data_IF_466781744609
#
_entry.id   IF_466781744609
#
_cell.length_a   1.000
_cell.length_b   1.000
_cell.length_c   1.000
_cell.angle_alpha   90.00
_cell.angle_beta   90.00
_cell.angle_gamma   90.00
#
_symmetry.space_group_name_H-M   'P 1'
#
loop_
_entity.id
_entity.type
_entity.pdbx_description
1 polymer ?
#
# COMPACT_ATOMS: atom_id res chain seq x y z
N UNK A 1 -9.18 40.39 9.74
CA UNK A 1 -8.24 39.52 10.50
C UNK A 1 -9.38 38.23 11.55
N UNK A 2 -9.43 37.32 11.00
CA UNK A 2 -10.97 36.85 11.38
C UNK A 2 -9.61 35.02 12.02
N UNK A 3 -9.69 34.93 12.91
CA UNK A 3 -9.41 33.11 13.30
C UNK A 3 -9.53 33.21 14.58
N UNK A 4 -10.69 32.53 14.95
CA UNK A 4 -11.62 31.68 15.91
C UNK A 4 -11.52 30.20 15.50
N UNK A 5 -11.36 30.25 13.91
CA UNK A 5 -11.81 28.72 13.31
C UNK A 5 -10.49 28.07 13.25
N UNK A 6 -8.82 29.03 13.40
CA UNK A 6 -7.51 28.41 13.36
C UNK A 6 -7.44 26.99 14.23
N UNK A 7 -7.83 26.85 15.39
CA UNK A 7 -7.65 25.73 16.22
C UNK A 7 -8.24 24.50 16.11
N UNK A 8 -9.72 24.66 15.52
CA UNK A 8 -10.24 23.24 15.15
C UNK A 8 -9.51 23.02 13.71
N UNK A 9 -9.42 24.07 12.53
CA UNK A 9 -8.33 24.12 10.97
C UNK A 9 -7.17 23.09 11.69
N UNK A 10 -6.33 23.93 12.62
CA UNK A 10 -4.79 23.17 13.04
C UNK A 10 -5.25 21.77 13.20
N UNK A 11 -6.19 21.39 14.15
CA UNK A 11 -6.33 20.23 14.59
C UNK A 11 -6.72 19.13 14.12
N UNK A 12 -7.69 19.73 12.94
CA UNK A 12 -7.85 18.49 11.57
C UNK A 12 -6.80 17.91 10.91
N UNK A 13 -5.62 19.31 10.77
CA UNK A 13 -4.45 19.04 9.53
C UNK A 13 -3.91 18.33 10.46
N UNK A 14 -3.36 18.46 11.97
CA UNK A 14 -2.48 17.60 12.66
C UNK A 14 -3.30 16.40 13.04
N UNK A 15 -4.30 15.79 13.25
CA UNK A 15 -4.67 14.46 13.05
C UNK A 15 -4.30 14.07 11.49
N UNK A 16 -4.80 14.29 10.33
CA UNK A 16 -4.52 13.56 9.00
C UNK A 16 -2.86 13.64 8.99
N UNK A 17 -2.14 14.44 9.34
CA UNK A 17 -0.36 14.62 9.21
C UNK A 17 0.13 13.51 9.88
N UNK A 18 -0.72 13.27 11.11
CA UNK A 18 -0.33 12.04 12.11
C UNK A 18 -0.75 10.60 11.79
N UNK A 19 -2.11 10.68 11.50
CA UNK A 19 -2.94 9.19 11.23
C UNK A 19 -3.43 9.08 9.79
N UNK A 20 -3.41 9.86 8.69
CA UNK A 20 -3.74 9.65 7.70
C UNK A 20 -5.31 9.84 7.68
N UNK A 21 -5.59 10.06 8.51
CA UNK A 21 -7.17 9.87 8.85
C UNK A 21 -8.01 11.47 8.70
N UNK A 22 -9.30 10.99 8.41
CA UNK A 22 -10.41 12.50 7.92
C UNK A 22 -11.65 11.85 8.68
N UNK A 23 -12.23 12.15 9.46
CA UNK A 23 -13.63 11.97 9.81
C UNK A 23 -14.59 13.02 8.90
N UNK A 24 -15.27 12.05 8.36
CA UNK A 24 -16.42 12.54 8.03
C UNK A 24 -17.19 13.83 8.01
N UNK A 25 -17.19 14.15 9.17
CA UNK A 25 -17.89 15.29 10.21
C UNK A 25 -16.88 16.41 10.01
N UNK A 26 -15.66 16.61 10.22
CA UNK A 26 -14.61 17.42 9.98
C UNK A 26 -14.50 17.67 9.11
N UNK A 27 -14.50 16.83 7.74
CA UNK A 27 -14.34 17.06 6.31
C UNK A 27 -15.64 18.02 5.94
N UNK A 28 -16.76 17.46 6.35
CA UNK A 28 -17.69 18.60 6.00
C UNK A 28 -17.81 19.97 6.72
N UNK A 29 -16.82 20.08 7.59
CA UNK A 29 -16.79 21.57 8.23
C UNK A 29 -15.77 22.10 7.70
N UNK A 30 -14.60 21.27 7.10
CA UNK A 30 -13.31 22.35 6.61
C UNK A 30 -14.45 23.10 4.84
N UNK A 31 -15.54 22.04 4.70
CA UNK A 31 -16.18 22.70 3.37
C UNK A 31 -16.57 23.81 3.68
N UNK A 32 -17.83 23.40 4.98
CA UNK A 32 -18.45 25.03 5.37
C UNK A 32 -17.47 26.27 5.74
N UNK A 33 -15.91 26.20 5.28
CA UNK A 33 -15.60 27.48 5.47
C UNK A 33 -15.68 28.39 4.39
N UNK A 34 -15.83 29.89 4.51
CA UNK A 34 -15.34 30.44 3.09
C UNK A 34 -13.69 30.46 2.82
N UNK A 35 -13.65 30.45 1.59
CA UNK A 35 -14.32 30.14 0.47
C UNK A 35 -14.60 29.14 -0.06
N UNK A 36 -14.47 28.04 0.40
CA UNK A 36 -14.82 26.70 -0.03
C UNK A 36 -16.10 26.37 -0.52
N UNK A 37 -16.96 26.68 0.94
CA UNK A 37 -18.06 26.75 0.99
C UNK A 37 -19.14 27.58 -0.13
N UNK A 38 -18.23 28.39 -0.93
CA UNK A 38 -18.43 29.32 -1.88
C UNK A 38 -18.77 28.95 -3.20
N UNK A 39 -17.85 27.86 -3.61
CA UNK A 39 -17.58 26.89 -5.04
C UNK A 39 -18.09 25.45 -4.46
N UNK A 40 -18.73 24.88 -3.10
CA UNK A 40 -19.21 24.17 -2.97
C UNK A 40 -20.34 24.39 -2.10
N UNK A 41 -21.34 24.82 -2.16
CA UNK A 41 -22.70 25.52 -1.81
C UNK A 41 -23.85 24.18 -1.18
N UNK A 42 -23.94 23.45 -2.68
CA UNK A 42 -24.70 22.33 -2.13
C UNK A 42 -24.14 20.51 -1.48
N UNK A 43 -24.80 20.00 -1.35
CA UNK A 43 -24.34 18.36 -0.99
C UNK A 43 -24.08 17.58 -2.56
N UNK A 44 -24.82 17.92 -3.47
CA UNK A 44 -24.50 16.58 -4.28
C UNK A 44 -23.50 17.58 -4.73
N UNK A 45 -22.64 18.61 -5.47
CA UNK A 45 -21.14 19.01 -5.58
C UNK A 45 -20.90 18.11 -4.71
N UNK A 46 -20.39 18.66 -3.21
CA UNK A 46 -19.70 17.36 -2.19
C UNK A 46 -20.06 16.25 -3.16
N UNK A 47 -20.96 15.42 -2.61
CA UNK A 47 -20.98 14.28 -3.02
C UNK A 47 -19.83 13.70 -3.87
N UNK A 48 -20.40 14.40 -5.02
CA UNK A 48 -19.21 14.30 -6.80
C UNK A 48 -18.33 14.37 -6.75
N UNK A 49 -17.64 15.50 -5.15
CA UNK A 49 -16.15 15.80 -4.86
C UNK A 49 -15.55 14.11 -4.53
N UNK A 50 -16.44 13.78 -3.42
CA UNK A 50 -16.20 12.65 -3.04
C UNK A 50 -15.66 11.67 -3.63
N UNK A 51 -16.69 11.49 -4.54
CA UNK A 51 -16.41 9.87 -5.25
C UNK A 51 -15.61 10.64 -6.53
N UNK A 52 -14.82 11.99 -6.89
CA UNK A 52 -14.00 12.25 -7.61
C UNK A 52 -12.58 11.40 -6.50
N UNK A 53 -12.75 12.30 -5.66
CA UNK A 53 -11.54 12.28 -4.47
C UNK A 53 -11.41 10.79 -4.45
N UNK A 54 -11.76 9.83 -4.14
CA UNK A 54 -11.78 8.39 -3.97
C UNK A 54 -11.92 7.98 -5.43
N UNK A 55 -12.04 8.35 -6.57
CA UNK A 55 -11.52 7.68 -8.00
C UNK A 55 -10.15 7.62 -7.95
N UNK A 56 -9.82 8.92 -7.98
CA UNK A 56 -8.14 9.12 -8.18
C UNK A 56 -7.13 8.96 -6.82
N UNK A 57 -8.06 8.19 -5.99
CA UNK A 57 -6.91 7.84 -4.52
C UNK A 57 -6.59 8.71 -3.59
N UNK A 58 -6.84 9.67 -3.71
CA UNK A 58 -7.07 10.77 -2.59
C UNK A 58 -7.45 10.62 -1.34
N UNK A 59 -8.88 10.31 -1.79
CA UNK A 59 -9.67 9.90 -0.25
C UNK A 59 -9.67 8.20 -0.72
N UNK A 60 -9.77 7.44 0.35
CA UNK A 60 -9.85 6.30 0.53
C UNK A 60 -10.86 5.61 1.17
N UNK A 61 -11.63 4.87 1.20
CA UNK A 61 -12.94 4.13 2.30
C UNK A 61 -12.17 3.17 2.76
N UNK A 62 -11.84 3.00 4.06
CA UNK A 62 -11.10 1.69 4.11
C UNK A 62 -11.82 0.60 3.80
N UNK A 63 -11.50 -0.83 3.79
CA UNK A 63 -12.58 -2.04 3.32
C UNK A 63 -12.63 -2.23 4.87
N UNK A 64 -14.33 -2.79 4.63
CA UNK A 64 -14.79 -3.22 5.82
C UNK A 64 -15.71 -2.30 6.69
N UNK A 65 -15.70 -0.49 6.11
CA UNK A 65 -16.46 0.53 6.60
C UNK A 65 -17.72 0.26 6.97
N UNK A 66 -18.53 -0.82 6.12
CA UNK A 66 -19.53 -1.12 6.01
C UNK A 66 -20.10 -1.90 7.47
N UNK A 67 -19.06 -2.86 7.94
CA UNK A 67 -19.35 -3.81 8.51
C UNK A 67 -18.94 -3.22 10.57
N UNK A 68 -18.18 -2.13 10.39
CA UNK A 68 -17.62 -1.57 11.52
C UNK A 68 -17.43 -0.12 11.53
N UNK A 69 -18.87 0.19 12.71
CA UNK A 69 -19.32 1.49 12.95
C UNK A 69 -17.87 2.71 13.09
N UNK A 70 -17.30 1.90 13.89
CA UNK A 70 -16.11 3.05 14.07
C UNK A 70 -15.25 3.70 12.78
N UNK A 71 -15.24 2.31 11.70
CA UNK A 71 -14.83 2.89 10.19
C UNK A 71 -15.95 3.07 9.49
N UNK A 72 -16.92 3.35 9.76
CA UNK A 72 -18.05 4.05 8.21
C UNK A 72 -17.56 5.18 8.52
N UNK A 73 -17.21 5.84 9.31
CA UNK A 73 -17.45 7.48 9.77
C UNK A 73 -15.91 8.15 9.08
N UNK A 74 -15.32 7.49 8.65
CA UNK A 74 -13.71 7.45 8.50
C UNK A 74 -12.92 7.67 6.86
N UNK A 75 -12.61 8.83 6.64
CA UNK A 75 -11.72 8.73 5.25
C UNK A 75 -10.24 8.83 5.84
N UNK A 76 -9.50 7.84 4.67
CA UNK A 76 -8.12 7.78 4.63
C UNK A 76 -7.51 8.44 3.47
N UNK A 77 -6.72 9.42 3.90
CA UNK A 77 -6.08 10.32 2.96
C UNK A 77 -4.23 10.02 3.27
N UNK A 78 -3.78 9.06 3.02
CA UNK A 78 -2.30 8.73 2.71
C UNK A 78 -1.25 9.89 2.68
N UNK A 79 -1.36 10.57 1.09
CA UNK A 79 -1.18 11.86 0.55
C UNK A 79 -0.52 12.87 2.00
N UNK A 80 -1.11 12.74 2.88
CA UNK A 80 -1.12 13.86 4.19
C UNK A 80 0.13 13.21 5.43
N UNK A 81 0.20 11.64 5.48
CA UNK A 81 1.07 10.93 6.58
C UNK A 81 2.55 11.77 6.45
N UNK A 82 2.80 12.35 7.58
CA UNK A 82 4.56 12.62 7.96
C UNK A 82 4.65 12.03 8.40
N UNK A 83 4.09 11.10 9.16
CA UNK A 83 4.71 9.95 10.45
C UNK A 83 5.69 9.34 9.48
N UNK A 84 7.06 8.73 10.02
CA UNK A 84 7.78 7.50 9.44
C UNK A 84 7.35 6.24 9.99
N UNK A 85 8.08 5.38 9.06
CA UNK A 85 7.94 3.64 9.73
C UNK A 85 8.99 3.59 10.95
N UNK A 86 8.71 3.37 11.39
CA UNK A 86 9.31 2.61 12.79
C UNK A 86 10.60 2.03 12.46
N UNK A 87 11.75 1.73 12.85
CA UNK A 87 12.80 1.46 12.87
C UNK A 87 12.63 -0.65 12.84
N UNK A 88 11.82 -1.00 13.74
CA UNK A 88 11.44 -2.42 13.76
C UNK A 88 10.08 -2.60 12.64
N UNK A 89 9.36 -2.21 12.02
CA UNK A 89 9.31 -2.21 10.96
C UNK A 89 9.75 -2.73 9.65
N UNK A 90 11.36 -2.89 9.41
CA UNK A 90 12.12 -3.40 8.65
C UNK A 90 13.00 -4.68 9.63
N UNK A 91 12.91 -4.83 10.97
CA UNK A 91 13.52 -5.81 11.66
C UNK A 91 13.04 -7.14 11.44
N UNK A 92 13.72 -7.74 9.73
CA UNK A 92 13.69 -9.12 9.16
C UNK A 92 14.18 -9.64 10.86
N UNK A 93 15.10 -9.30 11.35
CA UNK A 93 16.48 -10.06 12.56
C UNK A 93 16.06 -10.75 13.42
N UNK A 94 15.03 -10.58 13.43
CA UNK A 94 13.97 -11.55 14.74
C UNK A 94 12.72 -12.79 13.82
N UNK A 95 12.75 -12.42 12.96
CA UNK A 95 11.44 -12.82 11.88
C UNK A 95 11.71 -13.68 11.12
N UNK A 96 13.10 -14.28 10.94
CA UNK A 96 13.69 -15.28 9.56
C UNK A 96 12.77 -16.60 9.23
N UNK A 97 11.94 -16.96 9.80
CA UNK A 97 11.13 -17.85 9.40
C UNK A 97 9.91 -17.85 9.27
N UNK A 98 9.17 -16.55 8.96
CA UNK A 98 7.83 -16.11 9.29
C UNK A 98 7.65 -15.09 7.97
N UNK A 99 8.58 -14.83 7.07
CA UNK A 99 8.33 -13.96 5.85
C UNK A 99 8.70 -14.14 4.47
N UNK A 100 7.49 -13.46 3.84
CA UNK A 100 8.00 -14.43 2.08
C UNK A 100 7.39 -12.49 1.74
N UNK A 101 8.70 -11.93 0.83
CA UNK A 101 8.21 -10.88 0.19
C UNK A 101 8.61 -11.11 -1.66
N UNK A 102 8.00 -9.94 -1.96
CA UNK A 102 8.11 -9.56 -3.48
C UNK A 102 8.77 -7.97 -3.23
N UNK A 103 9.21 -7.43 -4.55
CA UNK A 103 9.42 -6.79 -4.69
C UNK A 103 9.43 -6.71 -6.21
N UNK A 104 8.58 -5.27 -6.65
CA UNK A 104 8.66 -4.76 -7.67
C UNK A 104 9.40 -3.83 -8.52
N UNK A 105 10.18 -4.00 -9.31
CA UNK A 105 11.10 -2.68 -9.41
C UNK A 105 10.85 -1.92 -10.87
N UNK A 106 10.85 -1.02 -10.47
CA UNK A 106 10.49 0.10 -12.05
C UNK A 106 11.33 0.03 -12.71
N UNK A 107 11.72 0.55 -13.93
CA UNK A 107 12.32 0.76 -15.21
C UNK A 107 12.66 2.36 -14.43
N UNK A 108 11.90 3.42 -13.90
CA UNK A 108 12.19 4.47 -13.63
C UNK A 108 12.66 4.52 -12.07
N UNK A 109 14.15 5.77 -12.12
CA UNK A 109 14.87 5.92 -11.11
C UNK A 109 14.19 6.24 -9.86
N UNK A 110 12.95 6.40 -9.83
CA UNK A 110 12.44 6.42 -8.98
C UNK A 110 10.23 6.65 -9.04
N UNK A 111 9.79 6.18 -7.69
CA UNK A 111 8.25 6.12 -8.27
C UNK A 111 7.72 7.68 -7.61
N UNK A 112 7.07 8.34 -8.06
CA UNK A 112 6.41 9.90 -8.08
C UNK A 112 5.45 9.33 -7.07
N UNK A 113 5.43 10.50 -5.47
CA UNK A 113 4.82 10.40 -4.45
C UNK A 113 3.52 9.58 -4.71
N UNK A 114 2.45 11.22 -5.87
CA UNK A 114 1.58 10.27 -5.57
C UNK A 114 1.35 9.21 -6.62
N UNK A 115 2.11 8.55 -7.08
CA UNK A 115 1.84 7.05 -7.27
C UNK A 115 2.24 6.25 -6.31
N UNK A 116 2.93 6.45 -5.43
CA UNK A 116 3.21 5.80 -4.27
C UNK A 116 2.20 5.64 -3.35
N UNK A 117 1.54 6.66 -3.15
CA UNK A 117 0.14 6.58 -1.95
C UNK A 117 -1.29 6.15 -2.88
N UNK A 118 -1.25 6.25 -4.26
CA UNK A 118 -2.11 5.60 -5.29
C UNK A 118 -1.87 3.84 -4.81
N UNK A 119 -0.63 3.17 -4.69
CA UNK A 119 -0.54 2.09 -4.79
C UNK A 119 -0.79 1.69 -3.12
N UNK A 120 -0.35 2.28 -2.52
CA UNK A 120 -0.68 2.20 -1.05
C UNK A 120 -2.12 1.82 -0.55
N UNK A 121 -2.67 3.09 -1.57
CA UNK A 121 -4.58 3.39 -1.32
C UNK A 121 -5.29 1.97 -2.04
N UNK A 122 -4.70 2.02 -3.00
CA UNK A 122 -5.23 0.85 -3.73
C UNK A 122 -5.37 -0.37 -2.79
N UNK A 123 -4.03 -0.91 -2.14
CA UNK A 123 -4.30 -1.87 -0.84
C UNK A 123 -4.84 -1.69 0.10
N UNK A 124 -5.59 -0.43 0.71
CA UNK A 124 -6.33 -0.46 1.66
C UNK A 124 -7.73 -0.82 1.15
N UNK A 125 -8.06 -0.61 0.04
CA UNK A 125 -9.36 -0.87 -0.37
C UNK A 125 -9.41 -2.12 -0.74
N UNK A 126 -7.99 -2.82 -0.65
CA UNK A 126 -8.45 -4.53 -0.86
C UNK A 126 -8.09 -5.16 0.57
N UNK A 127 -7.46 -5.02 1.49
CA UNK A 127 -7.15 -5.22 2.19
C UNK A 127 -7.35 -4.43 3.43
N UNK A 128 -8.38 -4.71 4.93
CA UNK A 128 -8.26 -3.80 6.32
C UNK A 128 -7.20 -3.50 6.35
N UNK A 129 -7.01 -2.37 6.67
CA UNK A 129 -5.81 -1.83 7.88
C UNK A 129 -5.62 -1.93 9.11
N UNK A 130 -4.49 -2.72 9.30
CA UNK A 130 -3.86 -2.89 10.44
C UNK A 130 -4.26 -1.60 11.68
N UNK A 131 -4.53 -1.87 12.55
CA UNK A 131 -4.53 -0.87 14.03
C UNK A 131 -3.78 -1.37 14.91
N UNK A 132 -2.87 -0.69 15.61
CA UNK A 132 -2.12 -0.94 16.89
C UNK A 132 -2.51 -0.13 18.13
N UNK A 133 -3.11 0.12 19.46
CA UNK A 133 -3.19 0.63 20.29
C UNK A 133 -4.53 1.65 19.39
N UNK A 134 -5.08 1.42 18.99
CA UNK A 134 -6.22 2.07 17.75
C UNK A 134 -5.52 3.01 16.89
N UNK A 135 -4.65 3.05 16.47
CA UNK A 135 -3.44 4.05 15.66
C UNK A 135 -3.58 3.07 14.33
N UNK A 136 -3.92 3.83 13.42
CA UNK A 136 -3.54 2.83 11.63
C UNK A 136 -1.94 2.82 12.05
N UNK A 137 -1.64 1.62 11.42
CA UNK A 137 -0.49 1.39 10.39
C UNK A 137 -0.13 1.57 9.18
N UNK A 138 -0.44 2.99 9.54
CA UNK A 138 -0.33 3.94 7.85
C UNK A 138 0.89 4.78 8.33
N UNK A 139 2.19 5.14 7.47
CA UNK A 139 3.15 5.61 7.50
C UNK A 139 3.64 6.16 6.60
N UNK A 140 4.23 7.04 6.20
CA UNK A 140 5.18 7.73 4.73
C UNK A 140 5.27 6.60 3.75
N UNK A 141 4.77 6.68 3.03
CA UNK A 141 4.99 5.19 1.85
C UNK A 141 5.00 4.23 2.06
N UNK A 142 4.37 3.96 3.50
CA UNK A 142 4.12 2.22 3.91
C UNK A 142 2.91 1.80 4.40
N UNK A 143 2.21 1.27 4.63
CA UNK A 143 1.17 0.47 5.42
C UNK A 143 1.25 -0.96 5.57
N UNK A 144 0.93 -1.59 7.02
CA UNK A 144 0.22 -2.89 7.08
C UNK A 144 -1.01 -2.82 7.32
N UNK A 145 -1.48 -4.28 6.66
CA UNK A 145 -2.84 -4.63 6.18
C UNK A 145 -2.86 -6.07 6.86
N UNK A 146 -4.14 -5.99 7.01
CA UNK A 146 -4.71 -7.49 8.07
C UNK A 146 -5.69 -8.79 6.60
N UNK A 147 -5.04 -9.60 6.35
CA UNK A 147 -4.88 -10.37 4.98
C UNK A 147 -6.03 -11.15 5.48
N UNK A 148 -5.87 -12.11 7.01
CA UNK A 148 -6.38 -12.65 7.43
C UNK A 148 -6.12 -12.84 9.06
N UNK A 149 -6.66 -13.67 9.84
CA UNK A 149 -6.31 -13.43 11.61
C UNK A 149 -5.19 -14.04 11.59
N UNK A 150 -4.09 -14.58 11.04
CA UNK A 150 -2.48 -15.16 11.13
C UNK A 150 -1.58 -14.36 10.35
N UNK A 151 -2.16 -13.60 8.85
CA UNK A 151 -1.31 -12.95 8.24
C UNK A 151 -1.76 -11.40 8.09
N UNK A 152 -0.72 -11.09 8.26
CA UNK A 152 0.29 -9.52 7.52
C UNK A 152 0.55 -9.32 6.75
N UNK A 153 0.36 -8.26 5.52
CA UNK A 153 0.66 -7.46 4.11
C UNK A 153 1.68 -5.95 4.90
N UNK A 154 2.45 -6.62 4.99
CA UNK A 154 3.09 -5.39 4.82
C UNK A 154 3.67 -4.29 3.63
N UNK A 155 3.34 -3.16 3.16
CA UNK A 155 3.64 -2.62 1.61
C UNK A 155 4.66 -1.51 2.70
N UNK A 156 5.49 -1.13 0.99
CA UNK A 156 6.43 0.37 1.72
C UNK A 156 6.90 0.38 0.25
N UNK A 157 7.44 1.54 -0.14
CA UNK A 157 7.93 2.45 -1.19
C UNK A 157 8.59 3.11 -0.77
N UNK A 158 10.10 2.62 -1.55
CA UNK A 158 11.66 3.02 -1.26
C UNK A 158 11.91 3.08 -2.41
N UNK A 159 12.68 4.59 -3.56
CA UNK A 159 12.98 5.19 -4.60
C UNK A 159 12.42 4.54 -5.81
N UNK A 160 12.94 3.55 -6.69
CA UNK A 160 11.82 3.06 -7.33
C UNK A 160 11.81 1.36 -7.49
N UNK A 161 11.29 0.98 -5.98
CA UNK A 161 10.79 -0.21 -5.88
C UNK A 161 9.44 -0.09 -4.79
N UNK A 162 8.63 -1.08 -5.15
CA UNK A 162 7.68 -1.59 -4.19
C UNK A 162 7.74 -2.53 -3.59
N UNK A 163 7.55 -2.78 -2.22
CA UNK A 163 8.45 -3.94 -1.43
C UNK A 163 7.20 -4.37 -0.87
N UNK A 164 7.12 -5.76 -0.75
CA UNK A 164 5.47 -6.13 0.01
C UNK A 164 5.96 -7.42 0.55
N UNK A 165 5.45 -7.65 1.80
CA UNK A 165 6.46 -8.92 2.34
C UNK A 165 4.75 -9.22 3.36
N UNK A 166 4.55 -10.69 3.07
CA UNK A 166 3.44 -11.12 3.67
C UNK A 166 4.31 -11.89 5.18
N UNK A 167 3.77 -11.39 6.57
CA UNK A 167 4.23 -11.85 7.55
C UNK A 167 2.82 -13.01 8.41
N UNK A 168 3.34 -14.18 8.34
CA UNK A 168 2.64 -15.21 9.22
C UNK A 168 3.14 -14.71 10.97
N UNK A 169 2.10 -14.66 11.91
CA UNK A 169 2.63 -14.88 13.30
C UNK A 169 3.10 -15.54 13.54
N UNK A 170 2.49 -17.16 13.39
CA UNK A 170 3.21 -18.44 13.53
C UNK A 170 4.52 -18.76 12.78
N UNK A 171 4.03 -18.96 11.56
CA UNK A 171 5.13 -19.42 10.71
C UNK A 171 5.04 -19.31 9.57
N UNK A 172 5.97 -19.03 8.48
CA UNK A 172 6.01 -18.88 6.66
C UNK A 172 5.77 -20.27 6.14
N UNK A 173 5.39 -21.31 7.16
CA UNK A 173 5.06 -22.35 6.63
C UNK A 173 3.21 -22.59 6.77
N UNK A 174 2.58 -21.93 7.45
CA UNK A 174 1.47 -21.63 7.60
C UNK A 174 0.93 -20.20 6.86
N UNK A 175 1.20 -19.81 5.97
CA UNK A 175 0.96 -19.12 4.68
C UNK A 175 0.62 -19.80 3.48
N UNK A 176 -0.58 -19.94 3.65
CA UNK A 176 -1.37 -20.71 2.30
C UNK A 176 -1.27 -20.48 1.32
N UNK A 177 -0.85 -21.21 0.53
CA UNK A 177 -0.23 -20.78 -1.12
C UNK A 177 -1.60 -20.15 -2.14
N UNK A 178 -2.77 -20.13 -1.60
CA UNK A 178 -3.67 -19.49 -1.96
C UNK A 178 -3.58 -18.07 -1.84
N UNK A 179 -3.54 -17.65 -0.49
CA UNK A 179 -4.28 -16.40 -0.21
C UNK A 179 -2.10 -15.66 -1.11
N UNK A 180 -0.98 -16.03 -0.86
CA UNK A 180 0.18 -16.13 -1.52
C UNK A 180 -0.12 -15.08 -3.04
N UNK A 181 -0.72 -16.64 -3.49
CA UNK A 181 -1.44 -16.28 -5.30
C UNK A 181 -2.06 -14.95 -5.03
N UNK A 182 -3.16 -15.04 -4.50
CA UNK A 182 -4.25 -13.78 -4.24
C UNK A 182 -3.69 -12.66 -4.66
N UNK A 183 -2.57 -12.42 -3.38
CA UNK A 183 -2.47 -11.20 -2.90
C UNK A 183 -1.16 -10.81 -3.74
N UNK A 184 -0.24 -11.75 -4.87
CA UNK A 184 0.59 -11.53 -5.56
C UNK A 184 -0.52 -10.90 -6.84
N UNK A 185 -1.14 -11.72 -7.53
CA UNK A 185 -1.97 -11.24 -8.42
C UNK A 185 -2.93 -9.83 -7.96
N UNK A 186 -3.64 -9.38 -6.71
CA UNK A 186 -4.27 -8.47 -6.73
C UNK A 186 -3.46 -7.03 -6.63
N UNK A 187 -2.33 -7.56 -6.20
CA UNK A 187 -1.17 -6.39 -5.90
C UNK A 187 -0.28 -5.84 -7.56
N UNK A 188 0.21 -7.10 -8.07
CA UNK A 188 0.42 -7.17 -9.21
C UNK A 188 -0.52 -6.29 -10.21
N UNK A 189 -1.93 -6.78 -10.72
CA UNK A 189 -2.84 -5.80 -11.35
C UNK A 189 -3.00 -4.27 -10.97
N UNK A 190 -2.99 -4.16 -9.72
CA UNK A 190 -3.08 -3.07 -9.07
C UNK A 190 -1.96 -1.91 -9.24
N UNK A 191 -0.89 -2.26 -9.27
CA UNK A 191 0.12 -1.54 -9.77
C UNK A 191 -0.06 -1.04 -11.72
N UNK A 192 0.05 -2.61 -11.87
CA UNK A 192 0.10 -2.46 -13.62
C UNK A 192 -1.43 -1.32 -14.28
N UNK A 193 -2.34 -1.05 -12.83
CA UNK A 193 -3.23 0.18 -13.57
C UNK A 193 -3.31 1.12 -13.13
N UNK A 194 -2.18 1.71 -12.07
CA UNK A 194 -1.76 2.79 -11.26
C UNK A 194 -0.84 3.10 -12.31
N UNK A 195 0.08 2.36 -12.80
CA UNK A 195 0.99 2.68 -13.81
C UNK A 195 0.63 3.02 -15.47
N UNK A 196 -0.29 2.58 -15.59
CA UNK A 196 -1.13 2.50 -16.68
C UNK A 196 -1.75 3.72 -16.83
N UNK A 197 -2.48 4.20 -15.81
CA UNK A 197 -3.19 5.53 -15.21
C UNK A 197 -2.01 6.41 -15.42
N UNK A 198 -1.24 6.68 -14.55
CA UNK A 198 -0.20 7.44 -14.99
C UNK A 198 0.58 7.80 -16.22
N UNK A 199 0.52 6.98 -16.97
CA UNK A 199 1.37 6.63 -18.14
C UNK A 199 0.22 7.14 -19.41
N UNK A 200 -1.29 7.53 -19.11
CA UNK A 200 -2.23 7.93 -19.51
C UNK A 200 -2.52 9.05 -19.81
N UNK A 201 -1.91 9.55 -18.14
CA UNK A 201 -2.42 11.27 -17.78
C UNK A 201 -0.89 11.70 -18.47
N UNK A 202 0.14 11.32 -18.59
CA UNK A 202 1.43 12.29 -19.48
C UNK A 202 1.32 11.54 -21.00
N UNK A 203 0.35 11.33 -21.41
CA UNK A 203 0.13 11.89 -22.97
C UNK A 203 0.69 10.21 -23.38
N UNK A 204 1.15 9.24 -22.99
CA UNK A 204 2.12 8.48 -23.42
C UNK A 204 0.93 7.33 -23.80
N UNK A 205 1.10 7.01 -25.22
CA UNK A 205 -0.04 6.02 -25.67
C UNK A 205 0.73 4.60 -25.50
N UNK A 206 0.59 3.88 -23.84
CA UNK A 206 0.97 2.69 -23.60
C UNK A 206 -0.09 1.90 -23.71
N UNK A 207 0.43 0.62 -24.39
CA UNK A 207 -0.68 -0.67 -24.64
C UNK A 207 -0.74 -1.45 -23.04
N UNK A 208 -2.10 -1.78 -22.51
CA UNK A 208 -2.03 -2.99 -21.81
C UNK A 208 -0.19 -4.19 -22.10
N UNK A 209 -0.31 -4.28 -22.81
CA UNK A 209 0.79 -5.59 -23.22
C UNK A 209 1.76 -4.76 -22.82
N UNK A 210 2.43 -3.74 -22.78
CA UNK A 210 3.29 -2.93 -22.40
C UNK A 210 3.74 -2.72 -20.98
N UNK A 211 2.71 -2.67 -20.11
CA UNK A 211 2.69 -2.17 -18.77
C UNK A 211 3.79 -3.36 -18.24
N UNK A 212 3.46 -4.59 -18.63
CA UNK A 212 4.73 -5.43 -17.85
C UNK A 212 6.10 -5.45 -18.31
N UNK A 213 6.51 -4.52 -18.98
CA UNK A 213 7.92 -4.14 -19.41
C UNK A 213 8.53 -2.92 -18.57
N UNK A 214 7.63 -2.17 -17.81
CA UNK A 214 7.75 -0.92 -17.46
C UNK A 214 8.05 -1.48 -15.68
N UNK A 215 8.36 -2.83 -15.31
CA UNK A 215 9.22 -3.59 -14.46
C UNK A 215 9.32 -4.79 -13.66
N UNK A 216 10.19 -5.27 -13.34
CA UNK A 216 10.54 -6.44 -13.42
C UNK A 216 9.87 -6.74 -11.29
N UNK A 217 9.67 -8.24 -11.33
CA UNK A 217 9.34 -8.97 -10.15
C UNK A 217 10.33 -10.23 -9.82
N UNK A 218 11.10 -9.50 -8.40
CA UNK A 218 11.42 -10.51 -7.73
C UNK A 218 10.62 -11.20 -6.48
N UNK A 219 11.22 -12.32 -6.21
CA UNK A 219 10.64 -12.90 -4.79
C UNK A 219 11.89 -13.23 -3.99
N UNK A 220 11.67 -12.86 -2.77
CA UNK A 220 12.71 -12.88 -1.68
C UNK A 220 12.35 -13.16 -0.56
N UNK A 221 13.57 -13.61 0.57
CA UNK A 221 13.13 -14.28 1.65
C UNK A 221 14.33 -13.50 2.48
N UNK A 222 14.01 -13.17 3.87
CA UNK A 222 14.91 -13.09 5.24
C UNK A 222 16.63 -13.82 5.04
N UNK A 223 17.54 -13.19 5.28
CA UNK A 223 18.66 -13.30 5.09
C UNK A 223 19.31 -12.45 6.14
N UNK A 224 19.43 -12.84 7.22
CA UNK A 224 20.05 -12.14 8.35
C UNK A 224 19.09 -10.57 8.43
N UNK A 225 20.15 -9.64 8.48
CA UNK A 225 18.95 -8.31 8.64
C UNK A 225 18.85 -7.71 7.39
N UNK A 226 18.91 -8.21 6.14
CA UNK A 226 18.30 -8.14 5.19
C UNK A 226 17.69 -8.76 4.12
N UNK A 227 16.65 -8.76 2.98
CA UNK A 227 16.43 -9.46 2.19
C UNK A 227 16.84 -10.03 0.47
N UNK A 228 17.44 -11.51 0.51
CA UNK A 228 17.78 -11.40 0.11
C UNK A 228 16.87 -11.67 -1.95
N UNK A 229 16.72 -11.35 -2.78
CA UNK A 229 15.68 -11.45 -4.15
C UNK A 229 16.44 -12.16 -4.87
N UNK A 230 15.36 -13.16 -5.70
CA UNK A 230 15.63 -13.63 -6.74
C UNK A 230 14.65 -13.52 -8.12
N UNK A 231 14.83 -12.96 -9.18
CA UNK A 231 14.10 -13.17 -10.03
C UNK A 231 12.57 -14.19 -10.75
N UNK A 232 11.65 -13.69 -10.26
CA UNK A 232 10.26 -14.36 -10.12
C UNK A 232 10.38 -15.20 -11.08
N UNK A 233 10.97 -15.29 -12.18
CA UNK A 233 11.57 -16.18 -13.68
C UNK A 233 11.71 -17.42 -13.01
N UNK A 234 12.93 -17.24 -12.25
CA UNK A 234 13.99 -18.46 -12.04
C UNK A 234 13.84 -19.14 -10.60
N UNK A 235 12.74 -18.84 -9.75
CA UNK A 235 11.89 -19.27 -8.85
C UNK A 235 11.61 -20.23 -9.00
N UNK A 236 10.75 -20.59 -9.99
CA UNK A 236 10.23 -21.72 -11.14
C UNK A 236 11.14 -22.95 -10.92
N UNK A 237 11.98 -22.68 -11.57
CA UNK A 237 13.19 -23.07 -12.58
C UNK A 237 14.44 -24.03 -11.08
N UNK A 238 14.63 -23.51 -10.29
CA UNK A 238 15.64 -23.75 -9.61
C UNK A 238 15.24 -23.90 -7.68
N UNK A 239 15.17 -25.37 -7.00
CA UNK A 239 14.76 -26.05 -5.99
C UNK A 239 15.87 -25.21 -4.80
N UNK A 240 16.64 -24.37 -5.07
CA UNK A 240 17.44 -23.43 -4.19
C UNK A 240 18.19 -22.68 -4.79
N UNK A 241 18.60 -21.31 -4.33
CA UNK A 241 19.68 -20.68 -4.97
C UNK A 241 20.79 -19.71 -3.62
N UNK A 242 22.03 -19.44 -4.43
CA UNK A 242 22.95 -18.36 -3.32
C UNK A 242 22.47 -17.54 -3.73
N UNK A 243 22.38 -16.54 -2.42
CA UNK A 243 22.51 -15.17 -2.70
C UNK A 243 23.81 -14.75 -2.67
N UNK A 244 23.73 -12.92 -2.47
CA UNK A 244 24.87 -12.42 -2.67
C UNK A 244 25.96 -12.13 -1.56
N UNK A 245 25.92 -13.07 -0.82
CA UNK A 245 26.19 -13.20 0.59
C UNK A 245 26.83 -14.99 0.88
N UNK A 246 26.31 -15.45 -0.08
CA UNK A 246 27.02 -16.97 -0.01
C UNK A 246 26.20 -17.31 0.64
N UNK A 247 24.70 -17.52 1.08
CA UNK A 247 23.95 -18.33 1.76
C UNK A 247 23.22 -18.97 0.82
N UNK A 248 22.65 -20.16 1.13
CA UNK A 248 21.57 -20.97 0.42
C UNK A 248 20.14 -20.83 0.35
N UNK A 249 19.37 -20.48 -0.55
CA UNK A 249 17.99 -19.90 0.57
C UNK A 249 17.07 -21.23 -0.78
N UNK A 250 16.11 -21.88 0.38
CA UNK A 250 15.00 -22.59 -0.64
C UNK A 250 13.91 -22.29 -1.18
N UNK A 251 13.66 -22.13 -2.61
CA UNK A 251 12.45 -21.67 -3.66
C UNK A 251 11.18 -22.31 -3.57
N UNK A 252 11.18 -23.76 -2.53
CA UNK A 252 9.91 -23.83 -2.54
C UNK A 252 8.30 -22.96 -2.02
N UNK A 253 9.02 -22.23 -0.87
CA UNK A 253 7.80 -21.13 -0.56
C UNK A 253 7.53 -19.30 -1.46
N UNK A 254 8.69 -19.38 -2.12
CA UNK A 254 8.74 -18.37 -2.99
C UNK A 254 7.84 -18.87 -4.18
N UNK A 255 7.85 -20.34 -4.61
CA UNK A 255 6.89 -20.36 -5.47
C UNK A 255 5.56 -20.51 -5.18
N UNK A 256 5.14 -20.52 -3.96
CA UNK A 256 3.89 -19.64 -3.48
C UNK A 256 3.19 -18.46 -3.81
N UNK A 257 3.90 -17.38 -4.22
CA UNK A 257 4.04 -16.37 -4.60
C UNK A 257 4.33 -15.72 -6.25
N UNK A 258 5.02 -16.40 -6.66
CA UNK A 258 5.19 -16.57 -7.84
C UNK A 258 3.91 -17.64 -9.20
N UNK A 259 3.33 -16.70 -9.40
CA UNK A 259 1.95 -17.43 -9.80
C UNK A 259 2.67 -17.74 -11.75
N UNK A 260 1.83 -19.20 -12.06
CA UNK A 260 2.95 -18.99 -13.44
C UNK A 260 2.32 -18.53 -14.88
N UNK A 261 1.68 -17.48 -14.39
CA UNK A 261 1.12 -16.66 -16.03
C UNK A 261 1.94 -15.32 -16.21
N UNK A 262 3.27 -15.23 -16.16
CA UNK A 262 4.47 -14.90 -16.69
C UNK A 262 4.93 -16.07 -17.81
N UNK A 263 3.68 -16.24 -18.78
CA UNK A 263 3.87 -16.71 -19.73
C UNK A 263 3.31 -15.98 -21.04
#
# INVERSE_FOLDING_TARGET
>A
MFFPADQCLTSILQTMTMTGKIYKKDLFKLWQQDPVHRYMPDNTIKEFVIQLLTHLDILIIPKGAEQNSSFSDVYIVPCTIKATRPSDFYLVDSMDERIICLRYTLARHSIPTALAYKIIGTAINSWPLKYELQKPCLYHKASVLNVSEDNELRIWIEDNRVMVCMVNQNSLLSISPDIAASVQECLTRNIESSLLFHCKSFGRKITPTKVVDLYTIEAGMPCGSNICFIPSKDVLKIDSWKCDQGREHDTRYLRYWVFDKVG
#
